data_IF_331317146444
#
_entry.id   IF_331317146444
#
_cell.length_a   1.000
_cell.length_b   1.000
_cell.length_c   1.000
_cell.angle_alpha   90.00
_cell.angle_beta   90.00
_cell.angle_gamma   90.00
#
_symmetry.space_group_name_H-M   'P 1'
#
loop_
_entity.id
_entity.type
_entity.pdbx_description
1 polymer ?
#
# COMPACT_ATOMS: atom_id res chain seq x y z
N UNK A 1 9.89 26.93 -6.63
CA UNK A 1 10.99 26.17 -6.87
C UNK A 1 10.77 25.15 -7.85
N UNK A 2 11.61 25.54 -9.08
CA UNK A 2 11.31 24.63 -10.53
C UNK A 2 11.29 23.52 -11.02
N UNK A 3 10.38 22.84 -10.16
CA UNK A 3 9.40 22.04 -11.08
C UNK A 3 10.10 21.17 -11.90
N UNK A 4 11.29 20.65 -12.51
CA UNK A 4 11.55 20.09 -13.51
C UNK A 4 13.02 18.94 -13.09
N UNK A 5 14.02 19.74 -12.05
CA UNK A 5 15.42 19.08 -10.79
C UNK A 5 14.12 17.76 -10.54
N UNK A 6 13.27 18.01 -9.94
CA UNK A 6 12.78 16.76 -9.09
C UNK A 6 12.00 15.87 -10.15
N UNK A 7 11.21 16.28 -11.31
CA UNK A 7 10.36 15.80 -12.75
C UNK A 7 11.62 14.44 -12.70
N UNK A 8 12.89 14.87 -13.19
CA UNK A 8 14.34 14.05 -13.23
C UNK A 8 14.61 13.35 -12.71
N UNK A 9 14.60 13.77 -11.05
CA UNK A 9 14.97 12.59 -10.73
C UNK A 9 14.01 11.28 -10.28
N UNK A 10 12.71 12.01 -10.27
CA UNK A 10 11.63 10.92 -10.42
C UNK A 10 12.01 10.16 -11.62
N UNK A 11 12.03 10.52 -12.43
CA UNK A 11 11.94 9.79 -14.11
C UNK A 11 13.34 8.61 -13.65
N UNK A 12 13.88 9.15 -13.60
CA UNK A 12 15.68 8.48 -12.89
C UNK A 12 15.13 7.14 -12.07
N UNK A 13 14.52 7.66 -11.01
CA UNK A 13 14.13 6.58 -10.10
C UNK A 13 13.24 5.43 -10.84
N UNK A 14 11.98 5.99 -11.55
CA UNK A 14 10.99 4.78 -12.07
C UNK A 14 11.62 4.30 -13.32
N UNK A 15 12.58 4.75 -14.01
CA UNK A 15 13.57 3.89 -15.23
C UNK A 15 14.53 2.65 -14.27
N UNK A 16 14.85 3.38 -13.65
CA UNK A 16 16.03 2.05 -12.48
C UNK A 16 15.01 1.31 -11.79
N UNK A 17 13.96 1.22 -11.32
CA UNK A 17 13.06 0.60 -10.96
C UNK A 17 12.55 -0.59 -11.81
N UNK A 18 11.97 0.32 -12.66
CA UNK A 18 11.57 -0.52 -14.27
C UNK A 18 12.77 -1.74 -14.77
N UNK A 19 13.78 -0.85 -14.86
CA UNK A 19 15.31 -2.00 -14.97
C UNK A 19 15.07 -3.19 -14.34
N UNK A 20 15.47 -2.76 -12.86
CA UNK A 20 15.12 -4.01 -11.71
C UNK A 20 14.20 -4.75 -11.76
N UNK A 21 13.38 -4.44 -12.36
CA UNK A 21 12.00 -5.27 -12.67
C UNK A 21 11.99 -6.16 -13.55
N UNK A 22 12.28 -5.60 -14.95
CA UNK A 22 12.54 -6.18 -16.13
C UNK A 22 13.91 -7.22 -16.03
N UNK A 23 14.86 -6.86 -15.23
CA UNK A 23 16.00 -7.87 -14.97
C UNK A 23 15.44 -9.03 -13.64
N UNK A 24 14.72 -8.73 -12.79
CA UNK A 24 14.32 -9.86 -12.04
C UNK A 24 13.05 -10.90 -12.58
N UNK A 25 12.40 -10.50 -13.55
CA UNK A 25 11.67 -11.26 -14.50
C UNK A 25 12.34 -11.96 -15.38
N UNK A 26 13.28 -11.74 -16.08
CA UNK A 26 14.18 -12.09 -17.27
C UNK A 26 14.80 -13.54 -16.12
N UNK A 27 15.57 -13.33 -14.54
CA UNK A 27 16.06 -14.32 -14.36
C UNK A 27 14.96 -15.04 -13.69
N UNK A 28 13.50 -14.69 -13.27
CA UNK A 28 13.12 -15.86 -12.78
C UNK A 28 12.18 -16.70 -13.61
N UNK A 29 12.19 -16.02 -14.94
CA UNK A 29 11.62 -16.95 -16.25
C UNK A 29 12.68 -17.99 -16.82
N UNK A 30 13.83 -17.79 -16.84
CA UNK A 30 14.97 -18.26 -17.21
C UNK A 30 15.30 -19.58 -15.76
N UNK A 31 14.88 -19.20 -14.38
CA UNK A 31 15.06 -20.21 -13.88
C UNK A 31 13.97 -20.98 -13.36
N UNK A 32 12.54 -20.55 -14.01
CA UNK A 32 11.45 -21.45 -14.08
C UNK A 32 11.25 -22.45 -15.13
N UNK A 33 12.28 -22.12 -16.72
CA UNK A 33 12.36 -23.02 -17.78
C UNK A 33 13.62 -24.28 -16.71
N UNK A 34 14.62 -23.75 -16.11
CA UNK A 34 15.59 -24.83 -15.31
C UNK A 34 14.43 -25.88 -14.67
N UNK A 35 13.73 -25.27 -14.13
CA UNK A 35 12.68 -26.48 -12.72
C UNK A 35 12.12 -26.99 -13.81
N UNK A 36 11.77 -27.09 -14.74
CA UNK A 36 10.73 -28.08 -15.72
C UNK A 36 9.79 -27.08 -16.04
N UNK A 37 9.17 -26.25 -15.43
CA UNK A 37 7.90 -25.33 -16.06
C UNK A 37 7.86 -24.76 -17.58
N UNK A 38 6.60 -25.09 -18.40
CA UNK A 38 6.96 -25.11 -20.13
C UNK A 38 6.78 -23.46 -20.08
N UNK A 39 7.43 -22.80 -21.11
CA UNK A 39 6.92 -21.60 -21.61
C UNK A 39 5.67 -20.97 -21.38
N UNK A 40 4.79 -22.01 -21.98
CA UNK A 40 3.08 -21.87 -22.50
C UNK A 40 3.00 -21.32 -20.85
N UNK A 41 3.18 -22.27 -19.90
CA UNK A 41 2.36 -21.61 -18.21
C UNK A 41 3.66 -20.75 -17.88
N UNK A 42 4.64 -20.46 -18.38
CA UNK A 42 5.39 -18.82 -17.84
C UNK A 42 4.47 -17.83 -18.61
N UNK A 43 4.26 -18.00 -19.45
CA UNK A 43 3.56 -16.95 -20.43
C UNK A 43 1.87 -16.47 -20.10
N UNK A 44 1.37 -17.74 -19.32
CA UNK A 44 0.04 -17.51 -18.88
C UNK A 44 0.08 -17.14 -17.53
N UNK A 45 0.71 -17.30 -16.70
CA UNK A 45 1.57 -16.86 -15.24
C UNK A 45 1.78 -15.31 -15.60
N UNK A 46 2.32 -14.86 -16.18
CA UNK A 46 3.24 -13.69 -16.19
C UNK A 46 2.11 -12.79 -16.75
N UNK A 47 1.13 -13.42 -17.98
CA UNK A 47 0.09 -12.27 -18.17
C UNK A 47 -1.14 -12.11 -17.60
N UNK A 48 -1.37 -13.23 -16.73
CA UNK A 48 -2.65 -13.18 -15.58
C UNK A 48 -1.91 -12.21 -14.21
N UNK A 49 -0.63 -12.58 -14.25
CA UNK A 49 -0.21 -11.10 -12.98
C UNK A 49 -0.04 -9.89 -13.49
N UNK A 50 0.01 -10.04 -15.14
CA UNK A 50 0.16 -8.13 -15.67
C UNK A 50 -1.40 -7.42 -15.31
N UNK A 51 -2.30 -8.52 -16.03
CA UNK A 51 -3.48 -8.33 -15.79
C UNK A 51 -4.58 -7.83 -14.37
N UNK A 52 -4.06 -8.83 -13.25
CA UNK A 52 -3.96 -8.93 -12.19
C UNK A 52 -3.44 -7.57 -11.50
N UNK A 53 -2.18 -7.02 -11.54
CA UNK A 53 -1.80 -5.73 -11.34
C UNK A 53 -2.05 -4.51 -11.73
N UNK A 54 -2.68 -4.47 -12.43
CA UNK A 54 -3.67 -3.42 -13.01
C UNK A 54 -5.25 -3.11 -12.12
N UNK A 55 -5.36 -3.61 -11.88
CA UNK A 55 -6.75 -3.81 -10.89
C UNK A 55 -6.63 -2.96 -9.55
N UNK A 56 -5.47 -3.35 -8.88
CA UNK A 56 -5.02 -2.84 -7.62
C UNK A 56 -4.13 -1.12 -7.73
N UNK A 57 -3.61 -1.13 -8.92
CA UNK A 57 -3.08 0.24 -9.35
C UNK A 57 -4.01 1.36 -9.40
N UNK A 58 -5.58 1.64 -9.94
CA UNK A 58 -6.49 2.30 -9.97
C UNK A 58 -6.51 3.42 -8.76
N UNK A 59 -6.95 1.91 -7.36
CA UNK A 59 -7.62 3.11 -6.28
C UNK A 59 -5.96 3.64 -5.95
N UNK A 60 -4.81 3.18 -6.09
CA UNK A 60 -3.44 3.57 -5.77
C UNK A 60 -3.21 4.94 -6.71
N UNK A 61 -3.58 5.26 -7.93
CA UNK A 61 -3.35 5.78 -8.68
C UNK A 61 -4.39 7.72 -8.02
N UNK A 62 -5.74 7.10 -7.67
CA UNK A 62 -6.88 7.84 -7.32
C UNK A 62 -6.15 8.56 -6.08
N UNK A 63 -5.55 7.52 -4.77
CA UNK A 63 -4.79 8.01 -3.60
C UNK A 63 -4.06 9.02 -3.72
N UNK A 64 -2.98 8.92 -4.98
CA UNK A 64 -1.82 9.93 -5.26
C UNK A 64 -2.44 11.01 -5.80
N UNK A 65 -3.57 11.23 -6.87
CA UNK A 65 -4.00 12.95 -6.76
C UNK A 65 -4.62 13.26 -5.57
N UNK A 66 -5.10 12.28 -4.35
CA UNK A 66 -6.11 12.95 -3.43
C UNK A 66 -4.61 13.86 -2.81
N UNK A 67 -3.26 13.10 -2.90
CA UNK A 67 -2.36 13.82 -1.93
C UNK A 67 -1.47 15.37 -2.75
N UNK A 68 -1.97 15.55 -3.46
CA UNK A 68 -1.54 16.86 -4.72
C UNK A 68 -1.75 18.16 -4.09
N UNK A 69 -2.82 18.20 -3.38
CA UNK A 69 -3.71 19.75 -2.73
C UNK A 69 -2.70 19.66 -1.59
N UNK A 70 -2.19 18.82 -0.68
CA UNK A 70 -1.77 18.19 0.23
C UNK A 70 -0.07 18.69 0.17
N UNK A 71 1.05 18.30 -0.49
CA UNK A 71 2.02 18.54 -1.08
C UNK A 71 2.26 19.67 -2.47
N UNK A 72 1.08 20.21 -2.78
CA UNK A 72 1.07 21.21 -4.12
C UNK A 72 2.06 20.93 -5.41
N UNK A 73 2.50 19.27 -5.40
CA UNK A 73 3.14 18.95 -6.18
C UNK A 73 2.99 17.30 -6.81
N UNK A 74 2.64 16.62 -7.48
CA UNK A 74 2.41 15.15 -7.53
C UNK A 74 3.93 14.27 -7.27
N UNK A 75 5.25 15.18 -7.89
CA UNK A 75 6.22 14.28 -7.82
C UNK A 75 6.73 13.55 -6.42
N UNK A 76 6.33 14.27 -5.32
CA UNK A 76 6.98 13.56 -4.02
C UNK A 76 6.12 12.23 -3.73
N UNK A 77 4.42 12.44 -3.83
CA UNK A 77 4.00 11.08 -3.52
C UNK A 77 4.40 10.22 -4.76
N UNK A 78 4.23 10.48 -5.95
CA UNK A 78 4.94 9.60 -6.81
C UNK A 78 5.92 9.00 -6.82
N UNK A 79 7.30 9.38 -6.81
CA UNK A 79 8.77 9.09 -6.82
C UNK A 79 8.50 8.10 -5.47
N UNK A 80 7.59 8.35 -4.05
CA UNK A 80 7.20 7.54 -2.90
C UNK A 80 6.84 6.40 -3.26
N UNK A 81 5.75 6.51 -4.00
CA UNK A 81 4.42 5.45 -4.09
C UNK A 81 4.93 4.04 -5.34
N UNK A 82 5.88 5.08 -6.21
CA UNK A 82 6.75 4.09 -7.17
C UNK A 82 7.65 2.93 -6.33
N UNK A 83 7.96 3.04 -5.19
CA UNK A 83 9.25 2.65 -4.85
C UNK A 83 8.61 1.54 -4.18
N UNK A 84 8.46 2.65 -2.60
CA UNK A 84 7.93 1.99 -1.83
C UNK A 84 7.35 2.86 -0.76
N UNK A 85 5.73 2.48 -0.94
CA UNK A 85 4.80 3.16 -0.14
C UNK A 85 3.32 2.52 -0.52
N UNK A 86 2.71 3.28 0.84
CA UNK A 86 1.30 3.03 0.94
C UNK A 86 0.81 4.10 0.77
N UNK A 87 -0.23 4.25 -0.28
CA UNK A 87 -1.38 5.91 0.05
C UNK A 87 -2.10 6.09 1.72
N UNK A 88 -2.36 4.68 2.11
CA UNK A 88 -3.08 5.15 3.57
C UNK A 88 -2.03 5.67 4.47
N UNK A 89 -0.30 5.25 4.63
CA UNK A 89 0.71 5.39 5.29
C UNK A 89 1.08 7.00 4.96
N UNK A 90 1.18 7.50 3.66
CA UNK A 90 1.36 8.71 3.37
C UNK A 90 0.68 9.81 3.47
N UNK A 91 -0.56 9.97 3.46
CA UNK A 91 -1.71 10.16 3.63
C UNK A 91 -2.31 10.15 5.39
N UNK A 92 -1.81 9.45 5.81
CA UNK A 92 -1.75 9.86 7.26
C UNK A 92 -0.13 10.56 8.13
N UNK A 93 0.83 10.21 7.80
CA UNK A 93 1.90 10.97 7.81
C UNK A 93 1.49 11.92 7.45
N UNK A 94 1.66 12.88 6.37
CA UNK A 94 1.36 14.28 5.63
C UNK A 94 0.52 14.93 6.31
N UNK A 95 -1.43 14.42 6.54
CA UNK A 95 -1.63 14.94 7.57
C UNK A 95 -1.82 15.16 9.07
N UNK A 96 -1.06 14.15 9.90
CA UNK A 96 -0.47 14.02 10.96
C UNK A 96 0.94 15.58 11.03
N UNK A 97 1.41 15.71 10.36
CA UNK A 97 3.32 16.97 9.91
C UNK A 97 2.05 18.11 9.50
N UNK A 98 1.09 17.95 8.75
CA UNK A 98 0.09 19.37 8.29
C UNK A 98 -0.70 19.49 9.85
N UNK A 99 -1.18 18.72 10.24
CA UNK A 99 -2.23 19.35 11.39
C UNK A 99 -1.04 19.51 12.79
N UNK A 100 0.24 19.35 12.82
CA UNK A 100 1.31 19.35 14.15
C UNK A 100 1.97 20.76 13.67
N UNK A 101 2.13 21.38 12.41
CA UNK A 101 2.28 22.62 11.72
C UNK A 101 1.59 23.54 11.76
N UNK A 102 0.00 23.20 11.55
CA UNK A 102 -0.68 24.12 11.77
C UNK A 102 -1.32 24.83 10.48
N UNK A 103 -0.72 24.31 9.30
CA UNK A 103 -0.54 24.81 8.03
C UNK A 103 -1.93 24.22 7.36
N UNK A 104 -2.17 24.65 6.45
CA UNK A 104 -3.55 23.67 5.49
C UNK A 104 -2.86 23.02 3.95
N UNK A 105 -1.55 23.78 4.04
CA UNK A 105 -0.68 22.69 2.69
C UNK A 105 0.74 22.45 3.33
N UNK A 106 1.70 21.74 3.25
CA UNK A 106 2.87 21.22 3.11
C UNK A 106 3.68 21.97 2.70
N UNK A 107 3.23 22.85 1.17
CA UNK A 107 3.59 23.54 0.17
C UNK A 107 4.24 24.40 0.70
N UNK A 108 2.57 25.34 1.88
CA UNK A 108 3.12 26.73 2.21
C UNK A 108 3.87 27.23 3.12
N UNK A 109 4.75 25.88 4.02
CA UNK A 109 5.87 26.72 4.65
C UNK A 109 7.14 25.44 3.83
N UNK A 110 8.02 25.97 3.92
CA UNK A 110 9.03 24.81 3.91
C UNK A 110 9.64 24.29 4.74
N UNK A 111 9.78 24.72 5.90
CA UNK A 111 9.95 23.91 7.25
C UNK A 111 9.26 22.45 7.13
N UNK A 112 7.94 23.21 7.24
CA UNK A 112 6.52 22.00 7.11
C UNK A 112 6.99 21.03 6.60
N UNK A 113 7.48 21.52 4.99
CA UNK A 113 7.73 20.48 3.43
C UNK A 113 9.05 19.70 3.67
N UNK A 114 9.85 20.27 4.33
CA UNK A 114 10.90 19.53 4.30
C UNK A 114 10.66 18.57 5.39
N UNK A 115 10.16 18.54 6.71
CA UNK A 115 10.09 17.88 8.07
C UNK A 115 9.17 16.58 7.59
N UNK A 116 7.99 16.80 6.76
CA UNK A 116 7.05 16.10 6.05
C UNK A 116 7.86 14.67 4.99
N UNK A 117 8.90 15.13 4.19
CA UNK A 117 9.46 14.31 3.36
C UNK A 117 10.22 13.83 4.05
N UNK A 118 11.14 14.04 4.97
CA UNK A 118 12.17 13.51 6.04
C UNK A 118 11.74 12.89 7.03
N UNK A 119 10.45 12.78 7.97
CA UNK A 119 9.62 12.55 8.42
C UNK A 119 9.00 11.23 8.13
N UNK A 120 8.71 11.28 6.87
CA UNK A 120 7.98 9.91 6.48
C UNK A 120 8.94 9.13 5.31
N UNK A 121 10.25 9.58 5.18
CA UNK A 121 11.38 8.95 4.37
C UNK A 121 11.96 7.89 5.49
N UNK A 122 12.07 8.43 6.87
CA UNK A 122 12.95 7.79 7.91
C UNK A 122 11.78 6.76 8.47
N UNK A 123 10.64 6.92 8.72
CA UNK A 123 9.73 6.06 9.33
C UNK A 123 9.52 4.94 8.61
N UNK A 124 9.54 4.97 6.95
CA UNK A 124 9.31 3.54 6.61
C UNK A 124 10.70 2.94 6.03
N UNK A 125 12.05 3.32 6.24
CA UNK A 125 13.37 2.51 6.58
C UNK A 125 13.30 1.64 8.34
N UNK A 126 12.45 2.29 9.26
CA UNK A 126 12.77 1.33 10.08
C UNK A 126 11.71 -0.08 9.50
N UNK A 127 11.09 -0.02 9.32
CA UNK A 127 10.04 -1.27 8.60
C UNK A 127 11.61 -1.89 7.85
N UNK A 128 11.79 -1.44 6.66
CA UNK A 128 12.81 -2.04 5.63
C UNK A 128 14.06 -2.93 6.44
N UNK A 129 14.82 -1.51 7.73
CA UNK A 129 15.88 -2.01 8.28
C UNK A 129 15.53 -4.11 9.19
N UNK A 130 14.16 -3.82 9.60
CA UNK A 130 13.72 -4.58 10.84
C UNK A 130 14.06 -5.58 9.70
N UNK A 131 12.80 -5.66 8.55
CA UNK A 131 12.90 -6.89 7.76
C UNK A 131 14.39 -7.34 7.19
N UNK A 132 15.13 -6.55 6.87
CA UNK A 132 16.61 -6.62 6.51
C UNK A 132 17.68 -7.79 7.78
N UNK A 133 17.29 -6.92 9.13
CA UNK A 133 18.18 -7.72 10.19
C UNK A 133 16.99 -9.00 10.67
N UNK A 134 16.11 -8.55 11.06
CA UNK A 134 15.46 -9.82 11.60
C UNK A 134 14.48 -10.86 11.07
N UNK A 135 14.14 -10.63 9.59
CA UNK A 135 13.64 -11.21 8.63
C UNK A 135 13.21 -12.91 8.65
N UNK A 136 15.05 -13.25 9.08
CA UNK A 136 15.50 -14.59 9.04
C UNK A 136 14.94 -15.22 10.64
N UNK A 137 15.45 -14.67 11.50
CA UNK A 137 15.16 -14.94 12.83
C UNK A 137 13.67 -15.20 12.91
N UNK A 138 12.83 -13.86 12.44
CA UNK A 138 11.39 -14.12 12.82
C UNK A 138 10.82 -15.26 12.21
N UNK A 139 10.90 -15.74 11.14
CA UNK A 139 10.56 -16.64 9.78
C UNK A 139 10.44 -17.77 10.60
N UNK A 140 12.01 -18.27 10.92
CA UNK A 140 12.55 -19.48 11.45
C UNK A 140 11.75 -19.76 13.04
N UNK A 141 11.57 -18.80 13.33
CA UNK A 141 10.47 -18.84 15.32
C UNK A 141 9.59 -18.92 14.94
N UNK A 142 8.91 -18.18 13.71
CA UNK A 142 7.36 -18.75 13.49
C UNK A 142 7.06 -19.91 12.98
N UNK A 143 8.17 -20.17 12.23
CA UNK A 143 8.20 -21.75 12.07
C UNK A 143 8.13 -22.91 12.71
N UNK A 144 8.91 -22.45 14.01
CA UNK A 144 9.13 -23.51 15.00
C UNK A 144 7.75 -23.36 16.06
N UNK A 145 7.38 -21.97 16.15
CA UNK A 145 5.75 -22.04 16.59
C UNK A 145 4.99 -22.91 16.50
N UNK A 146 4.39 -22.57 14.67
CA UNK A 146 3.70 -23.63 13.77
C UNK A 146 3.72 -24.76 14.19
N UNK A 147 4.88 -25.50 14.32
CA UNK A 147 5.08 -26.93 14.40
C UNK A 147 5.07 -27.42 15.65
N UNK A 148 5.21 -26.91 16.71
CA UNK A 148 4.93 -26.93 18.19
C UNK A 148 3.40 -26.65 18.49
N UNK A 149 3.00 -25.79 18.17
CA UNK A 149 1.20 -25.63 18.20
C UNK A 149 0.76 -24.35 16.99
N UNK A 150 0.49 -25.17 16.75
CA UNK A 150 0.02 -24.44 15.47
C UNK A 150 -1.31 -23.25 15.24
N UNK A 151 -2.10 -23.96 16.21
CA UNK A 151 -3.72 -22.97 16.98
C UNK A 151 -2.87 -22.16 17.63
N UNK A 152 -2.30 -21.72 18.56
CA UNK A 152 -1.48 -20.50 19.05
C UNK A 152 -0.78 -19.97 17.92
N UNK A 153 0.07 -20.41 16.98
CA UNK A 153 0.55 -19.31 16.18
C UNK A 153 -0.75 -18.80 15.04
N UNK A 154 -1.82 -18.93 15.01
CA UNK A 154 -3.18 -18.57 14.40
C UNK A 154 -3.72 -17.73 15.13
N UNK A 155 -3.53 -18.07 16.44
CA UNK A 155 -4.47 -16.89 17.23
C UNK A 155 -3.50 -15.79 17.83
N UNK A 156 -2.09 -15.97 17.29
CA UNK A 156 -1.03 -14.85 17.43
C UNK A 156 -1.42 -13.86 16.43
N UNK A 157 -1.35 -14.43 14.76
CA UNK A 157 -1.44 -13.62 13.85
C UNK A 157 -2.74 -13.12 13.52
N UNK A 158 -3.77 -13.98 14.18
CA UNK A 158 -5.08 -13.22 14.59
C UNK A 158 -5.22 -11.85 15.25
N UNK A 159 -4.68 -12.19 16.22
CA UNK A 159 -4.73 -10.81 17.27
C UNK A 159 -3.51 -9.59 16.56
N UNK A 160 -2.65 -10.15 16.37
CA UNK A 160 -1.80 -8.87 15.15
C UNK A 160 -2.66 -8.17 14.55
N UNK A 161 -3.33 -9.11 13.48
CA UNK A 161 -4.47 -8.46 12.75
C UNK A 161 -5.33 -7.97 13.15
N UNK A 162 -6.16 -8.25 14.24
CA UNK A 162 -7.03 -7.46 15.03
C UNK A 162 -6.34 -5.77 15.42
N UNK A 163 -4.73 -6.10 16.44
CA UNK A 163 -4.67 -5.07 17.01
C UNK A 163 -4.59 -3.85 15.73
N UNK A 164 -4.16 -4.54 14.49
CA UNK A 164 -3.81 -3.57 13.50
C UNK A 164 -5.23 -2.70 12.86
N UNK A 165 -5.89 -3.58 12.57
CA UNK A 165 -7.83 -3.22 12.39
C UNK A 165 -7.66 -2.19 13.50
N UNK A 166 -7.59 -2.81 14.48
CA UNK A 166 -8.11 -1.73 15.79
C UNK A 166 -7.44 -0.81 16.19
N UNK A 167 -6.59 -0.40 15.95
CA UNK A 167 -5.27 0.64 15.55
C UNK A 167 -5.77 2.07 14.59
N UNK A 168 -5.94 1.31 13.07
CA UNK A 168 -6.32 2.31 12.45
C UNK A 168 -7.98 2.25 12.70
N UNK A 169 -8.62 1.70 12.78
CA UNK A 169 -10.02 1.46 12.66
C UNK A 169 -10.30 2.68 14.02
N UNK A 170 -10.01 2.43 15.17
CA UNK A 170 -10.77 3.43 15.96
C UNK A 170 -10.36 4.70 15.65
N UNK A 171 -8.78 4.63 14.97
CA UNK A 171 -8.10 5.94 14.65
C UNK A 171 -9.57 7.05 13.72
N UNK A 172 -10.16 6.31 12.78
CA UNK A 172 -11.14 6.65 12.16
C UNK A 172 -12.41 7.06 12.88
N UNK A 173 -12.95 6.13 13.82
CA UNK A 173 -13.91 6.79 14.73
C UNK A 173 -13.68 7.38 15.43
N UNK A 174 -12.39 8.17 15.72
CA UNK A 174 -12.21 9.14 16.99
C UNK A 174 -12.49 10.12 16.21
N UNK A 175 -11.20 9.99 14.70
CA UNK A 175 -11.49 11.49 13.71
C UNK A 175 -13.15 12.15 13.73
N UNK A 176 -14.12 10.69 13.83
CA UNK A 176 -15.84 11.12 13.42
C UNK A 176 -16.23 11.22 12.26
N UNK A 177 -17.70 11.71 12.08
CA UNK A 177 -18.06 12.28 10.93
C UNK A 177 -17.71 11.41 9.95
N UNK A 178 -17.61 11.76 8.50
CA UNK A 178 -17.58 11.38 7.39
C UNK A 178 -16.27 10.33 7.16
N UNK A 179 -15.15 9.75 8.17
CA UNK A 179 -14.43 8.85 8.13
C UNK A 179 -14.59 7.34 8.71
N UNK A 180 -15.95 7.99 10.01
CA UNK A 180 -16.40 6.77 10.64
C UNK A 180 -17.60 6.10 9.71
N UNK A 181 -18.32 6.95 8.86
CA UNK A 181 -19.27 6.62 7.50
C UNK A 181 -18.65 6.12 6.95
N UNK A 182 -17.30 6.38 6.04
CA UNK A 182 -16.20 5.32 5.12
C UNK A 182 -16.07 4.25 5.62
N UNK A 183 -15.15 3.98 6.97
CA UNK A 183 -15.29 3.12 7.70
C UNK A 183 -16.27 1.95 7.62
N UNK A 184 -17.75 2.04 8.38
CA UNK A 184 -18.21 1.26 8.38
C UNK A 184 -18.85 1.13 6.83
N UNK A 185 -19.12 1.86 6.06
CA UNK A 185 -19.54 1.44 4.34
C UNK A 185 -18.23 0.52 3.80
N UNK A 186 -16.80 0.15 3.60
CA UNK A 186 -15.81 -0.26 3.81
C UNK A 186 -16.20 -1.26 4.55
N UNK A 187 -16.18 -1.68 5.34
CA UNK A 187 -16.46 -3.05 6.41
C UNK A 187 -17.71 -3.65 5.95
N UNK A 188 -19.06 -2.65 5.31
CA UNK A 188 -19.84 -3.77 4.61
C UNK A 188 -19.92 -3.94 3.55
N UNK A 189 -18.62 -3.45 2.66
CA UNK A 189 -18.80 -3.61 1.53
C UNK A 189 -17.85 -5.01 1.41
N UNK A 190 -16.55 -5.12 2.24
CA UNK A 190 -15.79 -6.20 2.12
C UNK A 190 -16.58 -7.48 2.91
N UNK A 191 -17.43 -7.36 4.38
CA UNK A 191 -18.38 -8.36 4.46
C UNK A 191 -18.98 -8.84 3.41
N UNK A 192 -19.57 -8.42 2.42
CA UNK A 192 -20.30 -8.63 1.08
C UNK A 192 -19.62 -9.32 0.33
N UNK A 193 -18.31 -9.01 -0.10
CA UNK A 193 -17.69 -9.51 -1.05
C UNK A 193 -16.53 -10.61 0.07
N UNK A 194 -16.32 -10.91 0.77
CA UNK A 194 -16.08 -12.19 1.96
C UNK A 194 -17.23 -13.21 1.92
N UNK A 195 -18.56 -12.59 2.03
CA UNK A 195 -19.86 -14.06 2.04
C UNK A 195 -19.71 -14.12 0.43
N UNK A 196 -19.81 -13.45 -0.89
CA UNK A 196 -19.32 -13.85 -1.92
C UNK A 196 -18.13 -14.46 -2.32
N UNK A 197 -17.32 -14.28 -2.12
CA UNK A 197 -16.11 -15.30 -2.21
C UNK A 197 -15.88 -16.56 -2.06
N UNK A 198 -16.70 -17.06 -1.05
CA UNK A 198 -17.01 -18.59 -0.69
C UNK A 198 -17.91 -19.31 -1.44
N UNK A 199 -18.26 -18.27 -2.58
CA UNK A 199 -18.48 -19.31 -3.71
C UNK A 199 -17.70 -19.41 -4.76
N UNK A 200 -17.08 -17.94 -5.01
CA UNK A 200 -15.71 -17.15 -5.91
C UNK A 200 -14.76 -16.34 -6.09
N UNK A 201 -14.01 -17.51 -5.78
CA UNK A 201 -12.14 -17.17 -5.40
C UNK A 201 -11.88 -16.20 -5.86
N UNK A 202 -12.36 -15.90 -7.20
CA UNK A 202 -11.86 -14.81 -7.70
C UNK A 202 -11.96 -13.89 -7.28
N UNK A 203 -12.73 -13.71 -6.78
CA UNK A 203 -13.46 -11.69 -5.95
C UNK A 203 -12.41 -11.62 -4.55
N UNK A 204 -11.91 -12.85 -4.21
CA UNK A 204 -10.70 -12.40 -2.99
C UNK A 204 -9.66 -11.59 -3.74
N UNK A 205 -9.06 -11.92 -4.30
CA UNK A 205 -8.02 -10.73 -4.82
C UNK A 205 -8.35 -9.74 -5.42
N UNK A 206 -9.77 -9.10 -5.74
CA UNK A 206 -10.61 -7.86 -6.23
C UNK A 206 -10.84 -7.58 -5.28
N UNK A 207 -11.62 -7.94 -3.94
CA UNK A 207 -11.56 -7.23 -2.75
C UNK A 207 -11.19 -6.21 -2.22
N UNK A 208 -9.98 -6.04 -1.76
CA UNK A 208 -9.43 -4.54 -1.47
C UNK A 208 -9.72 -3.68 -2.48
N UNK A 209 -9.09 -3.78 -3.86
CA UNK A 209 -8.88 -2.58 -4.35
C UNK A 209 -10.47 -2.35 -4.88
N UNK A 210 -11.75 -2.92 -4.87
CA UNK A 210 -13.15 -2.78 -5.26
C UNK A 210 -13.93 -2.33 -4.12
N UNK A 211 -13.40 -2.63 -2.63
CA UNK A 211 -13.72 -2.31 -1.29
C UNK A 211 -13.27 -0.59 -1.09
N UNK A 212 -12.25 0.08 -1.62
CA UNK A 212 -11.68 1.31 -1.89
C UNK A 212 -12.17 1.95 -2.88
N UNK A 213 -12.51 2.16 -3.98
CA UNK A 213 -13.42 2.06 -5.25
C UNK A 213 -14.61 2.35 -4.77
N UNK A 214 -15.27 1.56 -4.51
CA UNK A 214 -16.67 1.74 -4.24
C UNK A 214 -17.24 2.21 -3.26
N UNK A 215 -16.57 2.36 -2.00
CA UNK A 215 -16.27 3.30 -0.68
C UNK A 215 -16.11 4.58 -1.25
N UNK A 216 -14.82 4.72 -1.70
CA UNK A 216 -14.83 6.33 -2.56
C UNK A 216 -15.70 7.17 -3.29
N UNK A 217 -16.58 6.08 -4.19
CA UNK A 217 -17.57 6.58 -4.88
C UNK A 217 -19.08 7.15 -3.53
N UNK A 218 -19.07 5.75 -3.20
CA UNK A 218 -20.38 6.30 -2.16
C UNK A 218 -20.33 7.40 -1.04
N UNK A 219 -18.67 7.60 -0.65
CA UNK A 219 -18.67 8.99 -0.23
C UNK A 219 -18.72 10.44 -0.87
N UNK A 220 -18.35 9.94 -2.09
CA UNK A 220 -18.25 11.55 -2.60
C UNK A 220 -19.62 12.13 -3.59
N UNK A 221 -20.71 10.80 -3.32
CA UNK A 221 -21.88 11.20 -3.83
C UNK A 221 -22.71 11.52 -2.56
N UNK A 222 -22.21 11.44 -0.87
CA UNK A 222 -22.76 11.60 0.22
C UNK A 222 -22.12 13.01 0.67
N UNK A 223 -20.88 13.51 0.15
CA UNK A 223 -20.17 14.74 0.57
C UNK A 223 -20.28 15.69 -0.32
N UNK A 224 -21.11 15.23 -1.59
CA UNK A 224 -21.88 16.30 -2.62
C UNK A 224 -23.11 16.84 -2.34
#
# INVERSE_FOLDING_TARGET
MDSIILYVIGAVMICFVLFQSLYFLKKAYDRGLEIGLSEHQLKEIIRSSAFFSVVPSVPILIGLITLIPIFGSVVIPWIRLSVLGSVSYESYAANAIRNAAGVDSLFSDPIAFSTAVWTMTISIMAGLVTLILFYRKYEKKLTEVRKKDSRWSELLIAALFMGLVGTIGAQQIAIGGYNTVALFISMAIMLVIGLASKKWKWLEEFALPVSILSTLGIMYVLIM
#
